data_IF_549200273579
#
_entry.id   IF_549200273579
#
_cell.length_a   1.000
_cell.length_b   1.000
_cell.length_c   1.000
_cell.angle_alpha   90.00
_cell.angle_beta   90.00
_cell.angle_gamma   90.00
#
_symmetry.space_group_name_H-M   'P 1'
#
loop_
_entity.id
_entity.type
_entity.pdbx_description
1 polymer ?
#
# COMPACT_ATOMS: atom_id res chain seq x y z
N UNK A 1 -23.06 5.07 2.12
CA UNK A 1 -22.07 6.46 2.35
C UNK A 1 -21.77 6.54 3.82
N UNK A 2 -22.21 5.58 5.14
CA UNK A 2 -21.44 5.79 6.13
C UNK A 2 -20.07 5.62 6.43
N UNK A 3 -19.73 4.68 5.81
CA UNK A 3 -18.33 4.36 5.65
C UNK A 3 -17.22 5.35 5.38
N UNK A 4 -17.34 6.35 4.19
CA UNK A 4 -16.93 7.29 3.70
C UNK A 4 -16.20 7.75 4.37
N UNK A 5 -18.19 8.66 5.13
CA UNK A 5 -17.94 9.75 6.31
C UNK A 5 -16.92 9.70 7.20
N UNK A 6 -17.75 8.43 7.82
CA UNK A 6 -16.70 8.47 8.93
C UNK A 6 -15.25 7.98 8.98
N UNK A 7 -14.26 7.65 7.74
CA UNK A 7 -13.22 8.09 7.39
C UNK A 7 -12.55 9.26 7.33
N UNK A 8 -13.41 9.96 6.62
CA UNK A 8 -13.49 11.12 6.18
C UNK A 8 -13.29 12.30 7.83
N UNK A 9 -13.77 12.57 8.36
CA UNK A 9 -14.49 12.32 9.88
C UNK A 9 -12.84 12.10 10.43
N UNK A 10 -12.83 10.47 10.71
CA UNK A 10 -11.64 10.20 11.45
C UNK A 10 -10.02 10.93 11.02
N UNK A 11 -10.00 11.12 9.77
CA UNK A 11 -8.94 11.95 9.23
C UNK A 11 -9.29 13.14 9.66
N UNK A 12 -9.71 13.99 9.36
CA UNK A 12 -10.26 15.15 10.20
C UNK A 12 -9.60 15.44 11.55
N UNK A 13 -10.01 14.66 12.63
CA UNK A 13 -9.33 14.79 13.57
C UNK A 13 -8.29 14.60 13.80
N UNK A 14 -7.67 13.69 13.01
CA UNK A 14 -6.19 13.52 13.25
C UNK A 14 -5.47 14.36 12.86
N UNK A 15 -5.86 15.01 11.62
CA UNK A 15 -5.35 16.31 11.61
C UNK A 15 -5.36 17.21 12.26
N UNK A 16 -6.12 17.74 12.99
CA UNK A 16 -6.39 18.53 14.30
C UNK A 16 -5.39 18.19 15.18
N UNK A 17 -4.50 16.64 15.54
CA UNK A 17 -4.04 16.55 16.94
C UNK A 17 -2.37 16.20 16.13
N UNK A 18 -2.41 16.08 14.84
CA UNK A 18 -0.94 15.78 14.52
C UNK A 18 -0.42 16.31 13.39
N UNK A 19 -0.39 17.80 12.67
CA UNK A 19 -0.01 18.28 11.48
C UNK A 19 0.80 17.43 10.72
N UNK A 20 2.06 17.10 11.23
CA UNK A 20 3.01 16.43 10.77
C UNK A 20 2.74 15.08 10.44
N UNK A 21 1.72 13.95 11.19
CA UNK A 21 1.53 13.09 10.78
C UNK A 21 0.70 12.80 9.68
N UNK A 22 -0.68 14.20 9.60
CA UNK A 22 -1.22 13.88 8.28
C UNK A 22 -0.68 14.19 7.11
N UNK A 23 0.64 15.31 7.14
CA UNK A 23 1.08 15.86 6.05
C UNK A 23 1.55 14.23 5.24
N UNK A 24 2.65 13.50 6.34
CA UNK A 24 3.23 12.21 6.18
C UNK A 24 1.92 11.21 5.16
N UNK A 25 0.72 11.30 6.01
CA UNK A 25 -0.18 10.39 5.20
C UNK A 25 -0.80 10.94 3.86
N UNK A 26 -0.93 12.05 3.73
CA UNK A 26 -1.24 12.77 2.43
C UNK A 26 0.22 12.24 1.44
N UNK A 27 1.47 12.62 2.00
CA UNK A 27 2.61 12.22 0.84
C UNK A 27 2.01 11.10 0.47
N UNK A 28 2.32 9.95 1.47
CA UNK A 28 2.39 8.64 1.44
C UNK A 28 0.88 7.93 0.21
N UNK A 29 -0.07 8.71 0.82
CA UNK A 29 -1.56 7.96 -0.21
C UNK A 29 -1.06 8.21 -1.59
N UNK A 30 -0.34 9.69 -2.27
CA UNK A 30 0.05 10.28 -3.29
C UNK A 30 0.63 9.80 -3.56
N UNK A 31 2.10 9.28 -2.93
CA UNK A 31 3.10 8.34 -3.40
C UNK A 31 3.04 7.34 -3.52
N UNK A 32 1.75 6.35 -3.53
CA UNK A 32 1.37 5.50 -3.59
C UNK A 32 0.42 5.03 -4.50
N UNK A 33 -0.16 6.00 -4.84
CA UNK A 33 -1.60 6.25 -5.68
C UNK A 33 -0.54 6.44 -7.36
N UNK A 34 0.47 7.43 -7.32
CA UNK A 34 1.34 7.37 -8.32
C UNK A 34 2.15 6.51 -8.86
N UNK A 35 2.82 5.46 -7.70
CA UNK A 35 3.49 3.96 -7.86
C UNK A 35 2.95 3.45 -8.45
N UNK A 36 1.30 3.29 -8.38
CA UNK A 36 0.59 1.94 -8.31
C UNK A 36 -0.11 2.38 -9.87
N UNK A 37 -0.74 3.89 -10.19
CA UNK A 37 -1.53 3.96 -11.55
C UNK A 37 -0.06 3.81 -12.56
N UNK A 38 1.47 4.33 -12.39
CA UNK A 38 2.11 3.93 -13.22
C UNK A 38 3.07 2.74 -13.29
N UNK A 39 2.88 1.76 -12.48
CA UNK A 39 3.18 0.32 -12.84
C UNK A 39 1.60 -0.65 -13.67
N UNK A 40 0.91 -0.02 -13.43
CA UNK A 40 -0.30 -0.19 -14.16
C UNK A 40 -0.49 0.13 -15.81
N UNK A 41 0.08 1.77 -15.85
CA UNK A 41 0.25 2.51 -17.11
C UNK A 41 1.12 1.47 -17.99
N UNK A 42 2.34 0.62 -17.49
CA UNK A 42 3.60 0.56 -17.90
C UNK A 42 4.45 1.10 -18.02
N UNK A 43 4.32 2.71 -17.59
CA UNK A 43 5.15 3.98 -17.88
C UNK A 43 6.06 3.53 -17.21
N UNK A 44 6.37 2.68 -16.29
CA UNK A 44 7.28 2.18 -14.73
C UNK A 44 7.89 0.82 -15.15
N UNK A 45 9.06 0.35 -15.46
CA UNK A 45 9.61 -1.35 -15.30
C UNK A 45 9.96 -1.01 -14.06
N UNK A 46 9.15 -0.64 -12.69
CA UNK A 46 9.99 -1.22 -11.69
C UNK A 46 9.66 -2.65 -11.30
N UNK A 47 10.35 -3.78 -11.58
CA UNK A 47 9.88 -5.03 -11.41
C UNK A 47 9.28 -5.02 -9.78
N UNK A 48 7.85 -5.31 -9.85
CA UNK A 48 7.48 -5.84 -8.45
C UNK A 48 8.04 -6.23 -7.46
N UNK A 49 8.17 -6.27 -6.28
CA UNK A 49 9.35 -7.30 -5.15
C UNK A 49 8.69 -8.65 -5.38
N UNK A 50 8.92 -9.74 -6.37
CA UNK A 50 9.11 -10.86 -6.21
C UNK A 50 9.49 -11.65 -5.84
N UNK A 51 9.05 -12.59 -4.66
CA UNK A 51 10.72 -13.37 -3.61
C UNK A 51 10.22 -14.79 -4.85
N UNK A 52 10.72 -15.27 -5.50
CA UNK A 52 10.46 -17.08 -5.46
C UNK A 52 11.34 -17.72 -4.24
N UNK A 53 10.66 -18.45 -3.83
CA UNK A 53 10.45 -19.81 -2.63
C UNK A 53 10.33 -20.79 -3.37
N UNK A 54 10.98 -21.82 -3.93
CA UNK A 54 10.97 -23.03 -4.53
C UNK A 54 9.70 -22.54 -5.74
N UNK A 55 8.48 -23.46 -5.32
CA UNK A 55 7.27 -23.63 -6.10
C UNK A 55 6.85 -22.22 -5.66
N UNK A 56 6.79 -21.05 -4.78
CA UNK A 56 5.64 -20.36 -5.09
C UNK A 56 6.13 -18.82 -5.37
N UNK A 57 5.79 -18.33 -5.74
CA UNK A 57 5.86 -16.35 -6.02
C UNK A 57 5.45 -16.05 -4.97
N UNK A 58 5.68 -14.66 -4.02
CA UNK A 58 5.30 -14.36 -2.92
C UNK A 58 5.89 -12.53 -3.49
N UNK A 59 4.70 -11.77 -4.31
CA UNK A 59 4.24 -10.45 -4.55
C UNK A 59 4.38 -9.50 -3.32
N UNK A 60 5.22 -9.27 -3.10
CA UNK A 60 5.48 -8.04 -2.21
C UNK A 60 4.53 -6.58 -2.14
N UNK A 61 3.78 -6.94 -1.53
CA UNK A 61 2.79 -5.75 -1.81
C UNK A 61 3.34 -4.36 -1.10
N UNK A 62 3.08 -3.02 -1.33
CA UNK A 62 4.04 -2.05 -0.88
C UNK A 62 2.89 -1.24 0.49
N UNK A 63 1.45 -2.17 0.90
CA UNK A 63 1.55 -1.64 2.33
C UNK A 63 1.68 -2.96 3.10
N UNK A 64 2.29 -4.28 2.59
CA UNK A 64 1.85 -5.42 3.50
C UNK A 64 3.65 -5.18 3.96
N UNK A 65 4.82 -4.23 3.10
CA UNK A 65 5.83 -3.71 3.01
C UNK A 65 6.02 -2.94 4.85
N UNK A 66 5.02 -1.59 4.36
CA UNK A 66 4.88 -0.49 5.16
C UNK A 66 4.67 -1.35 6.64
N UNK A 67 3.17 -2.16 6.51
CA UNK A 67 2.92 -2.92 7.93
C UNK A 67 3.94 -4.02 8.72
N UNK A 68 4.93 -4.35 8.00
CA UNK A 68 6.38 -5.03 8.53
C UNK A 68 6.96 -4.17 8.92
N UNK A 69 7.40 -2.94 8.71
CA UNK A 69 8.18 -1.75 9.12
C UNK A 69 7.76 -1.06 10.01
N UNK A 70 6.12 -0.83 10.03
CA UNK A 70 5.47 -0.25 11.16
C UNK A 70 5.44 -1.79 12.31
N UNK A 71 5.49 -2.35 11.98
CA UNK A 71 5.52 -3.93 12.99
C UNK A 71 7.08 -3.99 13.97
N UNK A 72 8.05 -3.71 12.81
CA UNK A 72 9.16 -3.70 13.81
C UNK A 72 9.82 -2.71 14.27
N UNK A 73 9.18 -1.34 13.65
CA UNK A 73 9.74 0.28 14.55
C UNK A 73 8.99 -0.39 16.30
N UNK A 74 7.06 -0.97 16.32
CA UNK A 74 6.73 -1.36 17.72
C UNK A 74 7.79 -1.83 18.38
N UNK A 75 7.71 -3.23 17.90
CA UNK A 75 8.47 -4.29 18.78
C UNK A 75 9.79 -3.63 19.36
N UNK A 76 10.83 -2.81 18.18
CA UNK A 76 11.92 -2.57 18.20
C UNK A 76 11.75 -1.58 19.86
N UNK A 77 10.80 -1.05 20.43
CA UNK A 77 10.71 -0.01 21.35
C UNK A 77 10.92 1.28 21.00
N UNK A 78 11.62 1.36 19.38
CA UNK A 78 12.21 2.83 19.22
C UNK A 78 10.84 3.12 18.54
N UNK A 79 9.85 3.54 19.02
CA UNK A 79 8.42 4.18 18.75
C UNK A 79 8.60 5.96 18.58
N UNK A 80 9.69 6.18 19.57
CA UNK A 80 10.03 7.84 19.48
C UNK A 80 11.15 8.47 19.14
N UNK A 81 12.38 7.33 18.56
CA UNK A 81 12.76 8.02 17.43
C UNK A 81 12.49 8.25 15.72
N UNK A 82 11.08 7.80 15.08
CA UNK A 82 11.01 8.62 14.27
C UNK A 82 9.49 9.12 14.26
N UNK A 83 10.34 10.50 13.41
CA UNK A 83 8.50 11.62 13.55
C UNK A 83 7.54 10.88 12.84
N UNK A 84 6.69 11.92 13.43
CA UNK A 84 5.03 12.00 13.11
C UNK A 84 5.05 11.83 11.44
N UNK A 85 5.59 12.28 10.40
CA UNK A 85 5.93 11.94 9.12
C UNK A 85 6.12 11.11 8.93
N UNK A 86 7.22 10.16 9.28
CA UNK A 86 7.57 8.63 9.15
C UNK A 86 6.07 8.41 8.73
N UNK A 87 5.50 7.72 10.33
CA UNK A 87 4.32 7.28 10.70
C UNK A 87 3.19 7.60 9.34
N UNK A 88 3.05 8.69 9.60
CA UNK A 88 2.14 9.32 8.34
C UNK A 88 2.53 8.77 7.07
N UNK A 89 3.69 8.33 6.80
CA UNK A 89 3.68 8.14 5.13
C UNK A 89 3.58 6.67 5.18
N UNK A 90 3.91 6.19 6.35
CA UNK A 90 3.36 4.31 6.34
C UNK A 90 2.12 3.99 6.48
N UNK A 91 1.04 5.09 7.04
CA UNK A 91 -0.11 5.31 7.22
C UNK A 91 -0.74 5.57 5.69
N UNK A 92 -0.23 6.41 4.83
CA UNK A 92 -1.00 7.02 3.85
C UNK A 92 -0.32 5.51 2.92
N UNK A 93 0.30 5.13 2.67
CA UNK A 93 0.52 3.69 2.32
C UNK A 93 -0.33 2.29 2.05
N UNK A 94 -0.71 2.16 3.08
CA UNK A 94 -1.46 1.33 3.77
C UNK A 94 -2.97 2.00 3.21
N UNK A 95 -3.34 3.07 3.74
CA UNK A 95 -4.67 3.82 3.17
C UNK A 95 -5.26 3.87 1.84
N UNK A 96 -3.69 4.25 0.90
CA UNK A 96 -3.99 3.91 -0.24
C UNK A 96 -4.16 2.62 -0.87
N UNK A 97 -3.89 1.47 -0.66
CA UNK A 97 -4.47 0.13 -0.70
C UNK A 97 -5.87 0.04 -0.67
N UNK A 98 -5.83 0.40 0.75
CA UNK A 98 -7.84 0.08 1.14
C UNK A 98 -8.27 0.57 0.62
N UNK A 99 -8.18 1.74 -0.04
CA UNK A 99 -8.78 2.91 -0.60
C UNK A 99 -8.69 2.91 -2.25
N UNK A 100 -7.57 2.57 -2.69
CA UNK A 100 -7.32 2.17 -4.21
C UNK A 100 -8.67 1.78 -5.15
N UNK A 101 -9.75 2.79 -5.47
CA UNK A 101 -10.49 2.67 -5.98
C UNK A 101 -11.20 1.46 -6.92
N UNK A 102 -11.71 0.35 -7.09
CA UNK A 102 -12.57 -0.43 -7.76
C UNK A 102 -12.76 0.24 -8.64
N UNK A 103 -12.67 1.41 -9.41
CA UNK A 103 -12.60 2.27 -10.77
C UNK A 103 -11.73 1.33 -11.31
N UNK A 104 -10.33 1.90 -11.13
CA UNK A 104 -9.48 1.34 -11.91
C UNK A 104 -9.55 -0.13 -12.25
N UNK A 105 -9.65 -0.93 -10.93
CA UNK A 105 -10.24 -2.58 -11.44
C UNK A 105 -10.93 -2.71 -12.21
N UNK A 106 -12.05 -1.57 -12.63
CA UNK A 106 -12.87 -1.89 -13.39
C UNK A 106 -12.72 -1.12 -14.80
N UNK A 107 -11.55 -1.00 -14.89
CA UNK A 107 -10.54 -0.42 -15.96
C UNK A 107 -10.13 -1.53 -16.38
N UNK A 108 -9.40 -2.51 -15.64
CA UNK A 108 -8.54 -3.59 -15.66
C UNK A 108 -8.51 -4.52 -14.77
N UNK A 109 -9.63 -5.40 -15.38
CA UNK A 109 -10.02 -6.51 -13.98
C UNK A 109 -9.09 -7.81 -14.59
N UNK A 110 -8.50 -7.53 -15.27
CA UNK A 110 -7.42 -8.77 -15.00
C UNK A 110 -6.06 -8.47 -14.10
N UNK A 111 -6.16 -7.74 -13.88
CA UNK A 111 -4.97 -6.59 -12.67
C UNK A 111 -5.62 -7.07 -11.75
N UNK A 112 -6.97 -7.10 -11.32
CA UNK A 112 -7.75 -7.18 -9.95
C UNK A 112 -6.69 -8.53 -9.36
N UNK A 113 -7.44 -9.49 -10.06
CA UNK A 113 -7.01 -10.77 -9.59
C UNK A 113 -5.52 -11.16 -9.25
N UNK A 114 -4.80 -10.37 -10.20
CA UNK A 114 -3.58 -10.53 -9.83
C UNK A 114 -2.43 -9.65 -8.94
N UNK A 115 -2.75 -8.60 -8.56
CA UNK A 115 -2.45 -7.62 -7.82
C UNK A 115 -3.20 -8.00 -6.15
N UNK A 116 -4.28 -8.99 -5.85
CA UNK A 116 -4.38 -9.31 -4.64
C UNK A 116 -3.65 -10.52 -4.29
N UNK A 117 -3.60 -10.88 -5.43
CA UNK A 117 -2.41 -12.87 -4.90
C UNK A 117 -1.39 -12.17 -4.37
N UNK A 118 -1.41 -11.90 -3.30
CA UNK A 118 0.27 -12.19 -2.78
C UNK A 118 1.30 -13.19 -2.62
N UNK A 119 0.58 -14.38 -2.28
CA UNK A 119 0.66 -15.67 -3.13
C UNK A 119 -0.08 -16.29 -4.48
N UNK A 120 1.15 -17.07 -5.61
CA UNK A 120 0.75 -18.03 -6.43
C UNK A 120 1.93 -18.37 -6.37
N UNK A 121 1.54 -20.10 -6.91
CA UNK A 121 2.21 -21.19 -7.25
C UNK A 121 2.47 -21.30 -8.58
N UNK A 122 3.77 -21.70 -8.94
CA UNK A 122 4.55 -21.62 -10.34
C UNK A 122 3.71 -22.23 -10.86
N UNK A 123 2.53 -23.54 -10.82
CA UNK A 123 2.03 -24.52 -11.69
C UNK A 123 1.50 -23.87 -12.95
N UNK A 124 1.10 -22.76 -13.41
CA UNK A 124 0.38 -21.66 -14.74
C UNK A 124 0.82 -20.72 -15.31
N UNK A 125 2.33 -21.33 -15.37
CA UNK A 125 3.01 -19.61 -16.02
C UNK A 125 3.87 -20.82 -16.95
N UNK A 126 3.51 -21.30 -17.61
CA UNK A 126 3.91 -22.30 -18.52
C UNK A 126 3.74 -22.73 -19.69
N UNK A 127 2.71 -21.92 -20.43
CA UNK A 127 1.83 -21.95 -22.02
C UNK A 127 1.63 -20.73 -22.30
N UNK A 128 2.73 -19.96 -23.08
CA UNK A 128 2.82 -19.16 -24.34
C UNK A 128 3.62 -17.79 -23.83
#
# INVERSE_FOLDING_TARGET
MARKTLVLTSLGIISLISPSFSSGLVVGYITGRQYSSRLLEGKIKIRPLIFSIRNWKIHLHHWFLALIILICIAISGKFSHFSGVVYGILGGLIIQDIYWDTKLYKKHPYWKEKWYKIVTRRAHSSVG
#
